data_IF_362494313880
#
_entry.id   IF_362494313880
#
_cell.length_a   1.000
_cell.length_b   1.000
_cell.length_c   1.000
_cell.angle_alpha   90.00
_cell.angle_beta   90.00
_cell.angle_gamma   90.00
#
_symmetry.space_group_name_H-M   'P 1'
#
loop_
_entity.id
_entity.type
_entity.pdbx_description
1 polymer ?
#
# COMPACT_ATOMS: atom_id res chain seq x y z
N UNK A 1 34.30 -29.83 -61.42
CA UNK A 1 33.94 -28.33 -61.31
C UNK A 1 32.64 -28.08 -60.56
N UNK A 2 32.27 -29.34 -59.15
CA UNK A 2 31.17 -28.94 -58.50
C UNK A 2 31.47 -28.89 -56.84
N UNK A 3 32.89 -28.31 -56.48
CA UNK A 3 32.89 -28.17 -54.81
C UNK A 3 32.54 -26.65 -54.76
N UNK A 4 33.16 -26.11 -55.05
CA UNK A 4 33.01 -24.17 -54.93
C UNK A 4 31.39 -24.20 -54.95
N UNK A 5 30.72 -24.65 -55.79
CA UNK A 5 29.38 -23.82 -55.31
C UNK A 5 28.53 -24.51 -54.40
N UNK A 6 29.02 -25.74 -53.42
CA UNK A 6 28.43 -25.92 -52.61
C UNK A 6 28.96 -25.29 -51.20
N UNK A 7 30.05 -24.66 -51.17
CA UNK A 7 30.77 -24.02 -50.06
C UNK A 7 30.29 -22.68 -50.12
N UNK A 8 29.79 -22.45 -51.39
CA UNK A 8 29.07 -20.57 -51.38
C UNK A 8 27.45 -20.71 -50.65
N UNK A 9 26.82 -21.96 -51.51
CA UNK A 9 25.67 -22.01 -50.86
C UNK A 9 25.89 -22.13 -49.33
N UNK A 10 26.39 -22.88 -48.48
CA UNK A 10 26.65 -23.76 -47.12
C UNK A 10 26.86 -21.74 -46.67
N UNK A 11 27.88 -20.91 -47.18
CA UNK A 11 28.27 -19.55 -46.49
C UNK A 11 27.05 -18.81 -46.39
N UNK A 12 26.22 -18.74 -47.23
CA UNK A 12 25.46 -17.85 -47.78
C UNK A 12 24.20 -18.42 -46.53
N UNK A 13 23.77 -19.63 -46.63
CA UNK A 13 22.54 -20.29 -45.26
C UNK A 13 23.14 -19.66 -44.11
N UNK A 14 24.27 -19.94 -43.69
CA UNK A 14 24.92 -19.63 -42.48
C UNK A 14 24.83 -18.57 -42.02
N UNK A 15 25.05 -17.04 -42.75
CA UNK A 15 25.28 -16.04 -43.54
C UNK A 15 23.41 -15.35 -42.95
N UNK A 16 22.99 -15.72 -43.47
CA UNK A 16 21.37 -15.75 -43.33
C UNK A 16 20.53 -16.39 -42.28
N UNK A 17 21.44 -17.17 -41.40
CA UNK A 17 20.45 -18.04 -40.40
C UNK A 17 21.52 -17.21 -39.00
N UNK A 18 22.60 -16.37 -39.63
CA UNK A 18 23.54 -15.70 -38.08
C UNK A 18 22.47 -14.00 -38.37
N UNK A 19 22.34 -13.53 -39.03
CA UNK A 19 21.20 -12.13 -39.72
C UNK A 19 19.98 -12.38 -38.66
N UNK A 20 19.71 -13.57 -38.80
CA UNK A 20 17.86 -13.63 -38.06
C UNK A 20 17.86 -13.97 -36.69
N UNK A 21 19.38 -13.40 -36.05
CA UNK A 21 19.66 -13.62 -34.78
C UNK A 21 19.49 -12.61 -33.90
N UNK A 22 18.93 -11.25 -34.29
CA UNK A 22 19.44 -10.40 -34.19
C UNK A 22 17.68 -9.76 -34.19
N UNK A 23 16.94 -10.05 -33.34
CA UNK A 23 16.13 -9.77 -32.63
C UNK A 23 15.95 -9.39 -31.04
N UNK A 24 16.40 -8.12 -30.63
CA UNK A 24 16.64 -7.38 -29.77
C UNK A 24 15.41 -8.33 -28.11
N UNK A 25 16.29 -8.90 -27.15
CA UNK A 25 15.03 -8.85 -26.06
C UNK A 25 15.03 -7.55 -25.39
N UNK A 26 14.19 -7.20 -26.01
CA UNK A 26 13.20 -5.79 -25.15
C UNK A 26 12.18 -6.87 -24.67
N UNK A 27 12.43 -7.27 -23.14
CA UNK A 27 11.59 -7.50 -21.93
C UNK A 27 10.74 -6.63 -22.28
N UNK A 28 9.56 -6.42 -22.19
CA UNK A 28 8.60 -5.02 -21.98
C UNK A 28 9.00 -4.83 -20.55
N UNK A 29 9.20 -4.10 -19.75
CA UNK A 29 9.86 -3.46 -18.44
C UNK A 29 8.15 -3.68 -17.97
N UNK A 30 7.86 -4.30 -16.77
CA UNK A 30 5.80 -4.54 -16.06
C UNK A 30 5.81 -2.75 -16.02
N UNK A 31 4.86 -2.94 -17.24
CA UNK A 31 4.12 -1.89 -17.28
C UNK A 31 3.04 -1.80 -15.60
N UNK A 32 3.78 -1.09 -14.78
CA UNK A 32 3.09 -1.18 -13.46
C UNK A 32 2.28 -0.07 -13.64
N UNK A 33 0.79 -0.41 -14.33
CA UNK A 33 -0.17 0.13 -14.16
C UNK A 33 -0.76 0.24 -12.77
N UNK A 34 -1.09 1.78 -12.02
CA UNK A 34 -0.59 2.10 -11.10
C UNK A 34 -1.24 1.34 -10.40
N UNK A 35 -0.94 0.77 -8.94
CA UNK A 35 -1.76 0.12 -7.85
C UNK A 35 -2.99 1.12 -7.79
N UNK A 36 -4.12 0.40 -7.66
CA UNK A 36 -5.14 1.03 -7.09
C UNK A 36 -5.10 1.95 -5.98
N UNK A 37 -5.31 3.71 -6.06
CA UNK A 37 -5.06 4.17 -4.67
C UNK A 37 -6.37 4.15 -4.54
N UNK A 38 -6.85 3.74 -3.37
CA UNK A 38 -7.60 3.06 -2.41
C UNK A 38 -7.45 3.40 -0.61
N UNK A 39 -8.13 4.24 -0.60
CA UNK A 39 -7.84 4.79 1.04
C UNK A 39 -9.44 4.17 1.45
N UNK A 40 -9.29 2.24 2.24
CA UNK A 40 -10.79 2.02 2.53
C UNK A 40 -10.83 1.57 3.95
N UNK A 41 -11.42 1.10 4.90
CA UNK A 41 -11.82 0.14 5.68
C UNK A 41 -11.29 -1.09 5.81
N UNK A 42 -10.56 -1.47 6.87
CA UNK A 42 -9.85 -3.12 6.53
C UNK A 42 -9.61 -3.39 8.23
N UNK A 43 -10.53 -4.53 8.33
CA UNK A 43 -10.65 -5.76 9.53
C UNK A 43 -9.05 -6.07 10.13
N UNK A 44 -8.81 -5.91 11.54
CA UNK A 44 -7.54 -5.72 12.08
C UNK A 44 -7.65 -6.68 13.26
N UNK A 45 -7.26 -8.04 13.37
CA UNK A 45 -7.17 -8.71 14.67
C UNK A 45 -6.35 -8.82 16.03
N UNK A 46 -5.34 -8.50 15.75
CA UNK A 46 -4.21 -8.00 16.58
C UNK A 46 -4.37 -7.39 17.60
N UNK A 47 -5.07 -6.46 17.83
CA UNK A 47 -5.77 -5.97 19.22
C UNK A 47 -5.76 -6.37 19.88
N UNK A 48 -5.49 -6.08 21.32
CA UNK A 48 -6.48 -6.56 22.64
C UNK A 48 -6.60 -5.60 23.45
N UNK A 49 -8.02 -6.45 24.00
CA UNK A 49 -8.01 -5.05 24.97
C UNK A 49 -7.85 -5.11 26.28
N UNK A 50 -7.34 -4.33 26.78
CA UNK A 50 -6.89 -4.32 28.12
C UNK A 50 -7.40 -3.16 28.84
N UNK A 51 -8.50 -4.38 30.06
CA UNK A 51 -8.78 -3.21 30.97
C UNK A 51 -8.62 -3.63 32.66
N UNK A 52 -8.03 -2.62 33.19
CA UNK A 52 -8.19 -3.29 35.04
C UNK A 52 -8.29 -4.12 35.55
N UNK A 53 -8.66 -5.62 36.05
CA UNK A 53 -9.22 -6.32 36.35
C UNK A 53 -10.20 -6.84 35.85
N UNK A 54 -10.04 -7.71 34.33
CA UNK A 54 -10.14 -8.18 33.64
C UNK A 54 -9.19 -8.78 32.80
N UNK A 55 -8.78 -9.77 32.14
CA UNK A 55 -7.85 -10.73 31.14
C UNK A 55 -8.13 -10.10 29.84
N UNK A 56 -6.98 -9.49 29.56
CA UNK A 56 -6.79 -9.25 28.04
C UNK A 56 -7.31 -9.99 27.16
N UNK A 57 -7.95 -9.60 26.10
CA UNK A 57 -8.69 -10.35 24.90
C UNK A 57 -8.62 -10.20 23.95
N UNK A 58 -8.30 -10.84 22.04
CA UNK A 58 -8.40 -10.48 21.08
C UNK A 58 -9.50 -9.57 21.07
N UNK A 59 -9.46 -8.68 20.18
CA UNK A 59 -10.63 -7.84 19.38
C UNK A 59 -9.80 -7.94 18.45
N UNK A 60 -11.51 -7.76 17.37
CA UNK A 60 -11.77 -7.24 15.95
C UNK A 60 -11.62 -5.88 15.20
N UNK A 61 -10.94 -4.87 15.37
CA UNK A 61 -11.21 -3.52 14.91
C UNK A 61 -11.17 -3.29 13.27
N UNK A 62 -12.22 -2.86 13.37
CA UNK A 62 -11.75 -1.96 11.81
C UNK A 62 -10.89 -0.65 11.70
N UNK A 63 -10.11 -0.96 10.89
CA UNK A 63 -8.67 0.58 10.83
C UNK A 63 -9.17 0.90 9.74
N UNK A 64 -8.86 2.12 9.19
CA UNK A 64 -7.92 2.98 8.16
C UNK A 64 -7.06 2.27 7.32
N UNK A 65 -6.79 1.59 5.94
CA UNK A 65 -5.81 1.27 5.12
C UNK A 65 -5.78 1.70 3.88
N UNK A 66 -4.58 1.86 3.10
CA UNK A 66 -4.65 2.29 1.53
C UNK A 66 -4.02 3.30 1.52
N UNK A 67 -3.72 3.66 0.33
CA UNK A 67 -2.79 4.93 -0.39
C UNK A 67 -3.62 5.90 -1.04
N UNK A 68 -2.74 6.95 -0.78
CA UNK A 68 -3.61 8.37 -1.27
C UNK A 68 -2.83 9.76 -1.85
N UNK A 69 -3.47 10.13 -2.89
CA UNK A 69 -2.62 10.81 -3.95
C UNK A 69 -1.46 11.69 -2.73
N UNK A 70 -1.03 11.81 -3.61
CA UNK A 70 0.24 12.99 -3.00
C UNK A 70 1.23 14.16 -4.29
N UNK A 71 1.68 15.14 -4.36
CA UNK A 71 1.99 15.89 -4.93
C UNK A 71 2.69 17.51 -4.75
N UNK A 72 3.68 17.86 -5.64
CA UNK A 72 4.60 18.47 -5.01
C UNK A 72 4.03 19.76 -6.39
N UNK A 73 3.90 21.06 -6.08
CA UNK A 73 3.39 21.90 -7.21
C UNK A 73 5.46 23.06 -6.94
N UNK A 74 6.08 22.73 -8.20
CA UNK A 74 7.06 23.44 -8.03
C UNK A 74 6.94 24.94 -8.15
N UNK A 75 7.64 25.94 -7.35
CA UNK A 75 7.58 27.39 -7.48
C UNK A 75 8.76 27.37 -8.58
N UNK A 76 8.31 28.85 -9.23
CA UNK A 76 9.32 28.94 -10.46
C UNK A 76 10.61 29.14 -10.28
N UNK A 77 10.88 29.39 -9.00
CA UNK A 77 12.39 29.52 -8.47
C UNK A 77 12.62 29.05 -7.03
N UNK A 78 14.04 28.31 -7.45
CA UNK A 78 14.19 26.93 -6.27
C UNK A 78 14.61 27.75 -4.86
N UNK A 79 14.58 26.99 -3.97
CA UNK A 79 14.16 25.82 -3.33
C UNK A 79 12.16 25.54 -2.90
N UNK A 80 11.73 26.64 -3.30
CA UNK A 80 10.64 26.86 -2.67
C UNK A 80 9.27 25.72 -3.48
N UNK A 81 8.77 24.85 -3.05
CA UNK A 81 7.74 24.42 -3.61
C UNK A 81 6.50 23.65 -2.52
N UNK A 82 5.05 23.68 -3.18
CA UNK A 82 3.90 23.52 -2.18
C UNK A 82 4.14 21.80 -2.81
N UNK A 83 3.98 21.37 -1.37
CA UNK A 83 4.18 19.89 -1.25
C UNK A 83 2.49 19.41 -0.67
N UNK A 84 1.80 18.78 -1.15
CA UNK A 84 0.41 18.30 -0.60
C UNK A 84 0.88 16.71 -0.59
N UNK A 85 0.64 16.77 1.19
CA UNK A 85 0.59 15.00 1.40
C UNK A 85 -0.44 14.59 2.47
N UNK A 86 -1.18 13.79 1.84
CA UNK A 86 -2.53 13.68 2.36
C UNK A 86 -2.00 11.38 2.78
N UNK A 87 -2.54 11.24 4.24
CA UNK A 87 -2.91 10.27 4.63
C UNK A 87 -4.25 9.64 4.51
N UNK A 88 -4.08 8.34 4.73
CA UNK A 88 -5.34 7.54 4.83
C UNK A 88 -6.17 7.70 6.11
N UNK A 89 -6.99 8.05 6.67
CA UNK A 89 -7.56 8.72 8.19
C UNK A 89 -8.48 8.19 8.03
N UNK A 90 -9.37 7.97 9.13
CA UNK A 90 -11.05 7.80 9.76
C UNK A 90 -11.75 9.07 9.07
N UNK A 91 -12.71 8.39 8.29
CA UNK A 91 -13.65 10.06 7.98
C UNK A 91 -14.30 9.82 8.91
N UNK A 92 -15.50 9.05 8.75
CA UNK A 92 -16.58 8.77 10.00
C UNK A 92 -15.99 7.61 11.20
N UNK A 93 -16.28 7.33 12.18
CA UNK A 93 -16.03 6.60 13.24
C UNK A 93 -17.64 6.32 13.81
N UNK A 94 -17.66 4.86 14.19
CA UNK A 94 -18.78 4.73 15.25
C UNK A 94 -18.05 3.83 16.87
N UNK A 95 -18.91 4.36 17.74
CA UNK A 95 -18.16 3.76 19.00
C UNK A 95 -19.35 2.25 19.01
N UNK A 96 -18.07 1.34 19.50
CA UNK A 96 -18.21 -0.28 19.65
C UNK A 96 -18.55 -0.65 21.08
N UNK A 97 -18.96 -1.30 21.73
CA UNK A 97 -19.21 -1.53 23.20
C UNK A 97 -19.33 -3.12 23.33
N UNK A 98 -18.18 -4.24 24.02
CA UNK A 98 -18.09 -5.25 24.38
C UNK A 98 -17.95 -5.69 25.29
N UNK A 99 -18.60 -6.86 25.85
CA UNK A 99 -18.59 -7.75 27.33
C UNK A 99 -16.86 -7.94 27.21
N UNK A 100 -16.07 -7.65 28.15
CA UNK A 100 -14.78 -8.57 28.51
C UNK A 100 -15.17 -10.00 29.25
N UNK A 101 -14.40 -11.18 29.38
CA UNK A 101 -14.52 -12.17 29.73
C UNK A 101 -13.15 -12.22 30.82
N UNK A 102 -13.68 -12.91 32.08
CA UNK A 102 -12.60 -13.45 33.08
C UNK A 102 -12.56 -11.50 33.95
N UNK A 103 -13.37 -11.27 34.43
CA UNK A 103 -13.36 -10.01 35.04
C UNK A 103 -13.34 -10.61 36.66
N UNK A 104 -12.65 -9.69 37.63
CA UNK A 104 -12.88 -9.84 39.34
C UNK A 104 -14.17 -9.32 39.34
N UNK A 105 -14.90 -9.86 40.57
CA UNK A 105 -16.21 -9.69 41.17
C UNK A 105 -16.10 -7.96 41.63
N UNK A 106 -17.13 -7.21 40.94
CA UNK A 106 -17.49 -6.28 40.85
C UNK A 106 -16.78 -5.09 39.49
N UNK A 107 -16.24 -5.44 39.17
CA UNK A 107 -15.28 -4.93 38.09
C UNK A 107 -16.31 -5.24 36.73
N UNK A 108 -17.27 -3.38 35.88
CA UNK A 108 -17.39 -3.49 34.80
C UNK A 108 -16.64 -4.09 33.66
N UNK A 109 -17.59 -4.71 33.38
CA UNK A 109 -17.38 -5.62 31.85
C UNK A 109 -17.14 -5.21 30.77
N UNK A 110 -17.67 -3.75 30.49
CA UNK A 110 -17.94 -3.09 29.22
C UNK A 110 -16.52 -2.41 28.77
N UNK A 111 -16.22 -2.75 27.05
CA UNK A 111 -14.72 -2.31 27.09
C UNK A 111 -15.14 -1.62 25.76
N UNK A 112 -15.27 -0.09 25.43
CA UNK A 112 -15.67 0.75 24.34
C UNK A 112 -14.40 0.99 23.73
N UNK A 113 -14.51 0.98 22.46
CA UNK A 113 -13.69 0.71 21.25
C UNK A 113 -14.09 1.93 20.10
N UNK A 114 -13.66 2.48 18.93
CA UNK A 114 -13.73 3.06 18.46
C UNK A 114 -13.48 2.19 16.76
N UNK A 115 -14.55 2.08 16.02
CA UNK A 115 -14.17 1.63 14.76
C UNK A 115 -14.30 2.45 13.47
N UNK A 116 -13.72 2.30 12.30
CA UNK A 116 -14.16 3.18 11.41
C UNK A 116 -15.05 2.91 10.77
N UNK A 117 -16.07 3.50 10.17
CA UNK A 117 -17.17 3.48 9.63
C UNK A 117 -16.77 3.52 8.17
N UNK A 118 -15.95 4.48 7.91
CA UNK A 118 -15.32 4.84 6.38
C UNK A 118 -13.89 5.62 6.59
N UNK A 119 -13.08 5.77 5.79
CA UNK A 119 -11.79 6.22 5.02
C UNK A 119 -12.01 7.05 4.20
N UNK A 120 -10.78 8.18 4.48
CA UNK A 120 -10.57 9.74 3.45
C UNK A 120 -9.43 10.21 3.71
N UNK A 121 -8.94 10.31 2.02
CA UNK A 121 -7.54 10.80 2.34
C UNK A 121 -7.45 12.47 3.01
N UNK A 122 -6.93 12.69 3.60
CA UNK A 122 -6.41 14.15 4.95
C UNK A 122 -5.13 14.12 4.93
N UNK A 123 -5.25 15.45 4.89
CA UNK A 123 -3.70 16.20 5.72
C UNK A 123 -3.74 15.74 7.02
N UNK A 124 -2.81 15.19 8.04
CA UNK A 124 -2.28 14.83 8.86
C UNK A 124 -2.69 15.99 9.89
N UNK A 125 -3.61 15.92 10.91
CA UNK A 125 -3.55 16.84 11.85
C UNK A 125 -3.39 16.85 13.42
N UNK A 126 -2.78 16.75 13.87
CA UNK A 126 -2.19 16.32 15.27
C UNK A 126 -3.24 16.57 16.23
N UNK A 127 -4.48 17.11 16.07
CA UNK A 127 -5.88 17.19 17.53
C UNK A 127 -6.15 16.03 17.45
N UNK A 128 -6.32 15.15 16.83
CA UNK A 128 -6.91 13.35 16.98
C UNK A 128 -5.80 12.53 16.52
N UNK A 129 -4.62 12.77 15.57
CA UNK A 129 -4.11 11.77 15.07
C UNK A 129 -2.49 12.07 15.36
N UNK A 130 -1.60 11.12 16.15
CA UNK A 130 -0.36 11.03 15.66
C UNK A 130 0.26 11.32 14.67
N UNK A 131 0.86 12.15 13.99
CA UNK A 131 1.54 12.48 13.05
C UNK A 131 3.01 12.07 12.95
N UNK A 132 3.58 10.91 12.40
CA UNK A 132 4.92 10.71 12.50
C UNK A 132 5.61 11.55 11.21
N UNK A 133 6.83 12.51 11.47
CA UNK A 133 7.32 12.94 10.79
C UNK A 133 7.25 14.65 10.48
N UNK A 134 6.49 15.14 10.90
CA UNK A 134 6.41 16.98 11.59
C UNK A 134 7.22 17.15 12.64
N UNK A 135 8.33 17.79 11.96
CA UNK A 135 9.17 18.54 13.15
C UNK A 135 9.91 20.01 12.53
#
# INVERSE_FOLDING_TARGET
>A
MEQSSSRLAVFIFVVLNILAIKSTSASPAPIFRGLPLSCRVREYTEYKAEKPGCRPQRIVVDACYGFCDTYQVPALRAPYKLSQHKMCSYGETVEVSIQLDDCDSGVDRTFTYINARNCVCRKCTPENTFCLGIH
#
